data_IF_645660504335
#
_entry.id   IF_645660504335
#
_cell.length_a   1.000
_cell.length_b   1.000
_cell.length_c   1.000
_cell.angle_alpha   90.00
_cell.angle_beta   90.00
_cell.angle_gamma   90.00
#
_symmetry.space_group_name_H-M   'P 1'
#
loop_
_entity.id
_entity.type
_entity.pdbx_description
1 polymer ?
#
# COMPACT_ATOMS: atom_id res chain seq x y z
N UNK A 1 -12.52 1.66 4.64
CA UNK A 1 -11.07 0.60 4.34
C UNK A 1 -10.72 1.61 3.46
N UNK A 2 -9.27 2.26 3.48
CA UNK A 2 -8.87 3.17 3.11
C UNK A 2 -8.32 2.82 1.69
N UNK A 3 -7.75 3.01 0.66
CA UNK A 3 -6.93 2.40 -0.22
C UNK A 3 -5.68 2.01 -0.53
N UNK A 4 -4.88 2.75 0.70
CA UNK A 4 -3.76 2.40 1.43
C UNK A 4 -3.90 0.82 2.29
N UNK A 5 -5.39 0.81 2.90
CA UNK A 5 -5.49 -0.61 3.69
C UNK A 5 -5.94 -1.65 3.05
N UNK A 6 -6.68 -1.20 1.69
CA UNK A 6 -6.39 -2.54 0.65
C UNK A 6 -5.20 -2.60 -0.03
N UNK A 7 -4.52 -1.88 -0.37
CA UNK A 7 -2.80 -1.65 -0.69
C UNK A 7 -2.21 -2.93 0.18
N UNK A 8 -2.00 -2.59 1.36
CA UNK A 8 -1.39 -3.22 2.44
C UNK A 8 -1.91 -4.91 2.46
N UNK A 9 -3.16 -4.68 2.35
CA UNK A 9 -4.00 -6.42 2.91
C UNK A 9 -3.59 -7.02 1.57
N UNK A 10 -3.79 -6.56 0.20
CA UNK A 10 -2.84 -7.15 -1.25
C UNK A 10 -1.81 -7.50 -1.07
N UNK A 11 -0.70 -6.59 -0.44
CA UNK A 11 0.70 -6.81 -0.31
C UNK A 11 0.65 -8.27 0.94
N UNK A 12 0.37 -8.32 1.66
CA UNK A 12 0.20 -9.32 2.69
C UNK A 12 -0.14 -10.48 2.25
N UNK A 13 -1.33 -10.63 1.19
CA UNK A 13 -1.43 -11.82 1.13
C UNK A 13 -0.71 -12.31 -0.35
N UNK A 14 0.16 -11.97 -0.61
CA UNK A 14 0.86 -11.88 -2.08
C UNK A 14 2.54 -11.87 -2.05
N UNK A 15 2.50 -11.60 -0.33
CA UNK A 15 3.86 -11.26 0.05
C UNK A 15 5.26 -11.62 -0.41
N UNK A 16 5.17 -13.55 -0.79
CA UNK A 16 6.03 -14.19 -1.16
C UNK A 16 6.21 -13.68 -2.51
N UNK A 17 5.63 -13.73 -3.47
CA UNK A 17 5.99 -13.65 -4.93
C UNK A 17 6.05 -12.24 -5.07
N UNK A 18 5.57 -11.17 -4.39
CA UNK A 18 6.15 -9.37 -4.43
C UNK A 18 7.06 -9.50 -4.32
N UNK A 19 7.88 -10.27 -2.91
CA UNK A 19 9.34 -9.74 -2.36
C UNK A 19 10.01 -10.09 -3.51
N UNK A 20 10.00 -11.70 -4.37
CA UNK A 20 10.71 -12.11 -5.43
C UNK A 20 10.88 -11.34 -6.98
N UNK A 21 9.68 -10.51 -7.02
CA UNK A 21 9.59 -9.67 -8.42
C UNK A 21 10.44 -8.19 -7.58
N UNK A 22 10.20 -8.01 -6.30
CA UNK A 22 10.92 -6.70 -6.13
C UNK A 22 12.56 -6.95 -5.86
N UNK A 23 13.32 -8.12 -5.27
CA UNK A 23 14.51 -8.37 -4.68
C UNK A 23 15.38 -8.94 -6.14
N UNK A 24 14.54 -9.80 -6.57
CA UNK A 24 15.28 -10.51 -7.87
C UNK A 24 15.27 -9.89 -9.22
N UNK A 25 13.37 -9.48 -9.48
CA UNK A 25 13.14 -8.86 -10.84
C UNK A 25 13.75 -7.14 -10.79
N UNK A 26 14.36 -6.37 -9.92
CA UNK A 26 14.32 -5.08 -9.49
C UNK A 26 13.62 -4.36 -9.82
N UNK A 27 12.23 -4.40 -9.65
CA UNK A 27 11.29 -3.78 -9.86
C UNK A 27 11.02 -2.97 -8.41
N UNK A 28 11.71 -2.37 -8.24
CA UNK A 28 11.70 -1.16 -7.16
C UNK A 28 12.16 0.03 -7.43
N UNK A 29 11.46 1.32 -6.70
CA UNK A 29 12.01 2.51 -6.56
C UNK A 29 12.59 2.35 -5.20
N UNK A 30 13.67 3.27 -5.44
CA UNK A 30 14.73 3.61 -3.97
C UNK A 30 13.98 4.64 -3.25
N UNK A 31 13.32 4.59 -2.57
CA UNK A 31 13.09 6.16 -1.13
C UNK A 31 14.22 6.42 -0.45
N UNK A 32 14.94 7.62 -0.66
CA UNK A 32 15.52 8.31 -0.17
C UNK A 32 16.99 7.03 0.34
N UNK A 33 17.23 6.22 -0.40
CA UNK A 33 18.12 5.04 -0.57
C UNK A 33 18.17 4.16 0.68
N UNK A 34 16.86 3.86 1.21
CA UNK A 34 16.29 3.34 2.52
C UNK A 34 15.60 2.39 2.33
N UNK A 35 14.60 2.85 1.71
CA UNK A 35 13.06 2.31 1.56
C UNK A 35 12.83 1.87 0.13
N UNK A 36 12.14 0.75 0.00
CA UNK A 36 11.88 0.02 -1.23
C UNK A 36 10.65 0.33 -1.72
N UNK A 37 9.85 1.35 -2.50
CA UNK A 37 8.76 1.03 -3.21
C UNK A 37 8.42 -0.33 -4.28
N UNK A 38 7.83 -0.74 -4.54
CA UNK A 38 7.30 -2.01 -5.45
C UNK A 38 6.91 -0.84 -6.91
N UNK A 39 7.12 -1.15 -8.00
CA UNK A 39 7.41 -0.39 -9.46
C UNK A 39 6.09 0.16 -8.85
N UNK A 40 5.83 1.20 -9.93
CA UNK A 40 4.89 2.48 -9.96
C UNK A 40 3.12 1.76 -10.72
N UNK A 41 3.98 1.21 -11.88
CA UNK A 41 3.09 0.35 -12.71
C UNK A 41 2.38 -1.24 -11.90
N UNK A 42 2.93 -1.38 -11.65
CA UNK A 42 2.38 -2.91 -10.56
C UNK A 42 1.35 -2.03 -9.44
N UNK A 43 2.01 -0.78 -8.79
CA UNK A 43 1.08 -0.39 -7.91
C UNK A 43 0.01 0.15 -8.39
N UNK A 44 -0.15 1.02 -9.21
CA UNK A 44 -1.31 1.13 -10.02
C UNK A 44 -2.07 0.56 -10.97
N UNK A 45 -1.76 -0.55 -11.36
CA UNK A 45 -2.72 -1.61 -11.92
C UNK A 45 -3.29 -2.75 -10.74
N UNK A 46 -2.78 -2.68 -9.79
CA UNK A 46 -2.80 -3.46 -8.64
C UNK A 46 -4.27 -2.85 -8.06
N UNK A 47 -4.07 -1.48 -7.36
CA UNK A 47 -5.28 -0.56 -7.30
C UNK A 47 -6.03 0.32 -8.16
N UNK A 48 -5.97 -0.14 -9.49
CA UNK A 48 -7.02 -0.13 -10.04
C UNK A 48 -7.77 -1.18 -10.51
N UNK A 49 -7.42 -2.52 -9.93
CA UNK A 49 -8.44 -3.70 -9.85
C UNK A 49 -9.31 -3.71 -8.59
N UNK A 50 -8.28 -3.57 -7.57
CA UNK A 50 -8.75 -3.30 -5.99
C UNK A 50 -9.81 -2.09 -5.80
N UNK A 51 -9.55 -1.12 -6.22
CA UNK A 51 -11.08 0.18 -6.65
C UNK A 51 -11.10 0.50 -8.30
N UNK A 52 -12.29 -0.24 -8.36
CA UNK A 52 -12.44 -0.14 -9.81
C UNK A 52 -12.90 1.26 -10.38
N UNK A 53 -13.64 1.94 -9.13
CA UNK A 53 -13.97 3.45 -9.20
C UNK A 53 -12.28 4.47 -9.60
N UNK A 54 -11.59 3.68 -9.24
CA UNK A 54 -10.13 4.89 -9.23
C UNK A 54 -9.72 5.07 -10.82
N UNK A 55 -10.18 3.86 -11.37
CA UNK A 55 -10.14 3.97 -12.84
C UNK A 55 -10.50 5.39 -13.56
N UNK A 56 -11.66 5.90 -13.23
CA UNK A 56 -12.34 6.97 -13.74
C UNK A 56 -11.82 8.21 -13.64
N UNK A 57 -11.17 8.48 -12.11
CA UNK A 57 -10.47 9.24 -11.69
C UNK A 57 -8.63 9.08 -12.15
N UNK A 58 -7.97 8.21 -12.73
CA UNK A 58 -7.09 7.87 -13.15
C UNK A 58 -6.37 8.13 -14.63
N UNK A 59 -7.31 8.05 -15.34
CA UNK A 59 -8.03 8.34 -16.46
C UNK A 59 -7.26 10.02 -16.98
N UNK A 60 -7.97 11.05 -16.37
CA UNK A 60 -7.95 11.98 -16.64
C UNK A 60 -6.38 12.70 -16.00
N UNK A 61 -5.87 12.26 -14.74
CA UNK A 61 -4.67 12.58 -14.98
C UNK A 61 -3.39 11.89 -15.23
N UNK A 62 -3.93 10.41 -15.72
CA UNK A 62 -2.37 10.33 -17.22
C UNK A 62 -2.67 10.98 -17.81
N UNK A 63 -3.42 11.45 -18.43
CA UNK A 63 -3.26 12.80 -19.69
C UNK A 63 -2.94 14.07 -19.05
N UNK A 64 -3.04 14.42 -17.94
CA UNK A 64 -2.15 15.42 -17.39
C UNK A 64 -0.92 15.20 -17.05
N UNK A 65 -0.25 14.04 -16.70
CA UNK A 65 0.81 13.39 -16.03
C UNK A 65 0.87 12.16 -16.32
N UNK A 66 1.84 11.75 -17.17
CA UNK A 66 2.26 10.33 -17.18
C UNK A 66 3.20 9.51 -16.35
N UNK A 67 4.04 10.35 -15.75
CA UNK A 67 4.63 10.20 -14.59
C UNK A 67 4.08 9.27 -13.53
N UNK A 68 4.15 7.79 -13.51
CA UNK A 68 3.63 7.10 -12.57
C UNK A 68 4.17 7.13 -11.12
N UNK A 69 5.48 7.09 -10.99
CA UNK A 69 5.64 7.51 -9.71
C UNK A 69 5.24 8.98 -8.94
N UNK A 70 5.11 9.79 -9.66
CA UNK A 70 4.21 11.27 -9.21
C UNK A 70 2.70 10.66 -8.81
N UNK A 71 2.27 9.79 -9.99
CA UNK A 71 0.74 9.48 -9.26
C UNK A 71 0.61 8.84 -8.39
N UNK A 72 1.61 7.65 -8.23
CA UNK A 72 1.86 6.89 -6.69
C UNK A 72 1.94 8.06 -5.72
N UNK A 73 2.69 8.99 -5.82
CA UNK A 73 2.68 9.89 -4.48
C UNK A 73 1.42 10.60 -4.39
N UNK A 74 1.07 11.34 -5.58
CA UNK A 74 -0.50 11.94 -5.39
C UNK A 74 -1.68 10.86 -4.85
N UNK A 75 -1.59 9.30 -4.93
CA UNK A 75 -2.57 8.87 -3.96
C UNK A 75 -2.36 8.34 -2.47
N UNK A 76 -0.88 8.94 -2.28
CA UNK A 76 -0.47 8.23 -0.84
C UNK A 76 0.02 7.21 -0.65
N UNK A 77 0.83 6.21 -1.62
CA UNK A 77 1.32 4.67 -2.10
C UNK A 77 2.37 4.52 -2.30
N UNK A 78 3.20 6.04 -2.03
CA UNK A 78 4.60 6.01 -2.59
C UNK A 78 5.46 5.84 -1.10
N UNK A 79 5.13 4.64 -0.61
CA UNK A 79 6.11 3.96 0.80
C UNK A 79 6.77 2.59 0.66
N UNK A 80 7.23 2.03 1.61
CA UNK A 80 8.05 0.91 2.03
C UNK A 80 6.72 -0.21 2.11
N UNK A 81 6.71 -0.91 1.58
CA UNK A 81 4.92 -1.87 1.86
C UNK A 81 5.40 -2.49 3.14
N UNK A 82 6.59 -3.39 3.43
CA UNK A 82 6.96 -4.34 4.79
C UNK A 82 6.93 -3.14 5.86
N UNK A 83 7.74 -2.49 5.83
CA UNK A 83 8.02 -1.12 7.13
C UNK A 83 6.02 -1.01 7.42
N UNK A 84 5.15 -0.49 6.57
CA UNK A 84 3.54 -0.09 6.62
C UNK A 84 3.36 -0.84 7.35
N UNK A 85 2.74 -2.39 6.82
CA UNK A 85 2.62 -3.52 7.09
C UNK A 85 2.98 -3.63 8.20
N UNK A 86 4.40 -3.45 8.85
CA UNK A 86 4.24 -3.73 10.20
C UNK A 86 3.81 -2.72 11.19
N UNK A 87 3.84 -1.57 10.68
CA UNK A 87 2.82 -0.37 11.82
C UNK A 87 1.39 -0.90 11.91
N UNK A 88 0.92 -1.09 10.64
CA UNK A 88 -0.23 -1.06 10.74
C UNK A 88 -0.72 -2.62 11.50
N UNK A 89 -0.16 -3.55 11.22
CA UNK A 89 -0.56 -4.73 12.25
C UNK A 89 -0.08 -4.67 13.76
N UNK A 90 0.65 -3.88 14.02
CA UNK A 90 0.89 -3.05 15.40
C UNK A 90 0.05 -2.35 15.58
N UNK A 91 -0.50 -1.71 14.92
CA UNK A 91 -1.67 -0.24 15.29
C UNK A 91 -2.57 -1.70 15.51
N UNK A 92 -3.16 -2.15 14.82
CA UNK A 92 -4.41 -3.13 14.92
C UNK A 92 -4.40 -3.97 16.32
N UNK A 93 -3.03 -4.49 16.60
CA UNK A 93 -2.64 -5.30 17.94
C UNK A 93 -3.32 -4.18 19.22
N UNK A 94 -2.55 -3.44 18.94
CA UNK A 94 -2.68 -2.10 20.51
C UNK A 94 -4.74 -1.88 19.97
N UNK A 95 -5.03 -1.73 18.95
CA UNK A 95 -6.82 -1.26 18.92
C UNK A 95 -7.20 -2.43 19.36
N UNK A 96 -6.60 -3.88 19.38
CA UNK A 96 -7.66 -4.60 19.66
C UNK A 96 -7.70 -4.88 21.28
N UNK A 97 -6.58 -4.59 22.06
CA UNK A 97 -6.19 -4.74 22.90
C UNK A 97 -6.89 -3.22 23.89
N UNK A 98 -6.77 -2.61 23.16
CA UNK A 98 -7.39 -1.03 23.96
C UNK A 98 -9.25 -1.33 23.68
N UNK A 99 -9.91 -2.22 22.71
CA UNK A 99 -10.73 -2.64 22.99
C UNK A 99 -11.69 -3.27 23.78
N UNK A 100 -10.53 -4.87 23.87
CA UNK A 100 -10.59 -5.69 25.11
C UNK A 100 -10.52 -5.37 26.24
N UNK A 101 -9.84 -4.43 26.70
CA UNK A 101 -9.25 -3.66 28.27
C UNK A 101 -11.00 -2.58 27.99
N UNK A 102 -11.57 -1.97 27.00
CA UNK A 102 -12.70 -1.49 27.54
C UNK A 102 -14.06 -2.22 27.75
N UNK A 103 -13.95 -3.60 27.31
CA UNK A 103 -15.35 -4.44 27.27
C UNK A 103 -15.54 -4.76 29.07
N UNK A 104 -13.86 -5.24 29.59
CA UNK A 104 -14.15 -5.17 30.66
C UNK A 104 -14.17 -4.56 32.14
N UNK A 105 -14.25 -3.04 31.76
CA UNK A 105 -14.95 -1.96 32.50
C UNK A 105 -16.06 -1.83 32.37
N UNK A 106 -17.06 -2.46 31.12
CA UNK A 106 -18.74 -2.60 31.23
C UNK A 106 -19.54 -3.74 31.36
N UNK A 107 -18.94 -4.45 32.56
CA UNK A 107 -20.01 -5.13 33.06
C UNK A 107 -20.66 -4.14 34.10
#
# INVERSE_FOLDING_TARGET
MSLKDKWLEFYETNRSWLKILMEEGGYYTSLDNKETCPDSMLILGVVSALEPSLKETLVPFCKLNTDEDALVEALGLNFDPEKELTKWKAEKEKSQSDTEYLKQFRT
#
